data_IF_888705784151
#
_entry.id   IF_888705784151
#
_cell.length_a   1.000
_cell.length_b   1.000
_cell.length_c   1.000
_cell.angle_alpha   90.00
_cell.angle_beta   90.00
_cell.angle_gamma   90.00
#
_symmetry.space_group_name_H-M   'P 1'
#
loop_
_entity.id
_entity.type
_entity.pdbx_description
1 polymer ?
#
# COMPACT_ATOMS: atom_id res chain seq x y z
N UNK A 1 -28.91 14.69 -4.13
CA UNK A 1 -27.47 15.54 -3.75
C UNK A 1 -27.34 17.44 -3.73
N UNK A 2 -27.41 17.74 -2.51
CA UNK A 2 -27.73 19.22 -2.21
C UNK A 2 -26.58 20.01 -3.01
N UNK A 3 -26.82 20.87 -4.29
CA UNK A 3 -25.89 21.46 -5.02
C UNK A 3 -24.63 22.35 -3.91
N UNK A 4 -25.59 22.90 -2.75
CA UNK A 4 -24.48 22.96 -1.61
C UNK A 4 -23.04 22.24 -1.17
N UNK A 5 -23.75 21.10 -0.53
CA UNK A 5 -23.26 20.24 -0.45
C UNK A 5 -22.34 19.89 -1.19
N UNK A 6 -22.55 20.12 -2.59
CA UNK A 6 -21.30 19.36 -3.06
C UNK A 6 -20.56 20.72 -3.78
N UNK A 7 -20.46 21.42 -3.16
CA UNK A 7 -19.42 23.01 -3.65
C UNK A 7 -18.63 22.76 -2.13
N UNK A 8 -19.38 22.58 -0.97
CA UNK A 8 -18.31 22.05 0.08
C UNK A 8 -17.16 21.60 -0.03
N UNK A 9 -17.97 19.97 -0.65
CA UNK A 9 -17.11 18.48 -0.27
C UNK A 9 -15.85 19.09 -1.73
N UNK A 10 -16.36 19.67 -3.08
CA UNK A 10 -15.11 19.96 -3.69
C UNK A 10 -14.48 21.22 -3.55
N UNK A 11 -14.89 21.93 -3.07
CA UNK A 11 -13.82 22.86 -2.26
C UNK A 11 -13.05 22.56 -1.26
N UNK A 12 -13.77 21.90 0.02
CA UNK A 12 -12.98 21.02 0.86
C UNK A 12 -11.71 20.10 0.41
N UNK A 13 -11.82 19.74 -0.66
CA UNK A 13 -11.10 18.30 -1.52
C UNK A 13 -9.83 18.95 -1.72
N UNK A 14 -10.33 19.56 -2.64
CA UNK A 14 -9.16 21.06 -3.53
C UNK A 14 -8.31 21.71 -2.76
N UNK A 15 -8.67 22.18 -1.15
CA UNK A 15 -8.19 22.89 -0.37
C UNK A 15 -7.07 22.03 0.34
N UNK A 16 -7.71 20.87 0.45
CA UNK A 16 -7.02 19.54 1.42
C UNK A 16 -5.94 19.16 0.62
N UNK A 17 -6.22 19.18 -1.10
CA UNK A 17 -4.95 18.87 -1.66
C UNK A 17 -3.64 20.01 -1.90
N UNK A 18 -4.22 21.10 -1.92
CA UNK A 18 -3.11 22.09 -1.85
C UNK A 18 -2.27 22.40 -0.96
N UNK A 19 -3.56 22.25 0.33
CA UNK A 19 -2.58 22.65 1.80
C UNK A 19 -1.91 21.72 2.50
N UNK A 20 -2.24 20.15 2.00
CA UNK A 20 -2.25 19.13 3.67
C UNK A 20 -1.43 18.20 2.07
N UNK A 21 -1.00 18.48 1.25
CA UNK A 21 -0.60 17.48 -0.16
C UNK A 21 -1.06 16.11 0.01
N UNK A 22 -2.63 16.14 0.19
CA UNK A 22 -3.46 14.70 -0.04
C UNK A 22 -2.59 14.10 -0.77
N UNK A 23 -2.93 12.63 -0.84
CA UNK A 23 -2.44 11.94 -1.73
C UNK A 23 -4.15 11.26 -2.40
N UNK A 24 -3.83 11.09 -3.76
CA UNK A 24 -5.05 11.33 -4.56
C UNK A 24 -6.06 10.31 -4.01
N UNK A 25 -5.26 8.82 -3.47
CA UNK A 25 -6.83 7.92 -2.63
C UNK A 25 -7.17 8.85 -1.61
N UNK A 26 -6.34 9.58 -0.65
CA UNK A 26 -7.06 10.04 0.25
C UNK A 26 -8.39 10.89 -0.12
N UNK A 27 -8.07 11.74 -1.50
CA UNK A 27 -9.16 12.59 -1.67
C UNK A 27 -10.19 11.76 -1.95
N UNK A 28 -9.75 10.53 -3.16
CA UNK A 28 -11.11 9.62 -3.89
C UNK A 28 -11.82 9.13 -2.53
N UNK A 29 -11.10 8.41 -1.30
CA UNK A 29 -11.84 8.03 -0.46
C UNK A 29 -12.89 9.03 0.50
N UNK A 30 -12.35 10.05 0.22
CA UNK A 30 -13.11 11.42 1.26
C UNK A 30 -14.11 11.84 0.82
N UNK A 31 -14.01 12.02 -0.96
CA UNK A 31 -15.31 12.00 -1.76
C UNK A 31 -16.09 11.21 -1.36
N UNK A 32 -15.73 10.00 -1.84
CA UNK A 32 -17.17 8.84 -1.82
C UNK A 32 -17.32 8.61 -0.12
N UNK A 33 -16.69 9.31 1.02
CA UNK A 33 -17.30 9.05 2.30
C UNK A 33 -17.83 10.09 2.74
N UNK A 34 -18.16 11.16 2.22
CA UNK A 34 -18.60 12.55 2.31
C UNK A 34 -19.92 12.56 1.89
N UNK A 35 -20.18 11.96 -0.04
CA UNK A 35 -21.26 11.76 -0.57
C UNK A 35 -21.97 10.47 -0.20
N UNK A 36 -21.33 9.50 0.46
CA UNK A 36 -22.44 8.82 1.25
C UNK A 36 -23.21 9.73 2.57
N UNK A 37 -22.20 9.65 3.45
CA UNK A 37 -22.49 10.88 4.17
C UNK A 37 -24.15 12.46 4.08
N UNK A 38 -23.80 12.69 3.13
CA UNK A 38 -24.97 13.68 2.51
C UNK A 38 -25.55 13.03 1.69
N UNK A 39 -25.64 11.93 1.46
CA UNK A 39 -26.87 11.00 0.97
C UNK A 39 -27.88 10.53 1.60
N UNK A 40 -27.24 10.20 2.90
CA UNK A 40 -28.07 9.73 3.92
C UNK A 40 -28.59 11.29 4.60
N UNK A 41 -27.96 12.10 4.79
CA UNK A 41 -28.75 13.22 5.47
C UNK A 41 -29.61 13.84 5.01
N UNK A 42 -29.49 13.59 3.61
CA UNK A 42 -31.11 14.48 2.52
C UNK A 42 -31.67 13.51 2.45
N UNK A 43 -31.98 11.87 2.83
CA UNK A 43 -32.89 11.26 2.72
C UNK A 43 -33.85 10.84 4.17
N UNK A 44 -32.63 11.93 5.38
CA UNK A 44 -33.27 12.13 6.53
C UNK A 44 -33.87 13.67 6.59
N UNK A 45 -34.10 14.39 5.03
CA UNK A 45 -35.06 15.68 5.18
C UNK A 45 -33.69 16.91 5.71
N UNK A 46 -32.56 16.84 6.04
CA UNK A 46 -31.39 16.96 7.08
C UNK A 46 -30.31 18.27 5.77
N UNK A 47 -30.40 18.90 6.11
CA UNK A 47 -29.49 20.06 5.29
C UNK A 47 -28.19 20.01 5.85
N UNK A 48 -27.19 19.86 4.97
CA UNK A 48 -25.63 19.88 5.34
C UNK A 48 -25.17 20.36 6.20
N UNK A 49 -25.31 22.07 5.90
CA UNK A 49 -24.95 22.89 6.57
C UNK A 49 -25.84 23.43 8.24
N UNK A 50 -26.78 22.71 8.09
CA UNK A 50 -27.67 22.75 9.64
C UNK A 50 -26.93 21.54 10.39
N UNK A 51 -26.50 20.38 10.14
CA UNK A 51 -26.66 18.73 10.83
C UNK A 51 -25.87 19.28 12.17
N UNK A 52 -26.24 18.65 12.92
CA UNK A 52 -25.89 18.63 14.27
C UNK A 52 -24.93 17.48 14.56
N UNK A 53 -24.31 17.59 15.90
CA UNK A 53 -23.37 16.81 16.74
C UNK A 53 -24.35 15.53 16.53
N UNK A 54 -25.68 15.33 17.26
CA UNK A 54 -26.84 14.42 17.33
C UNK A 54 -26.94 13.53 15.64
N UNK A 55 -26.63 14.13 14.65
CA UNK A 55 -27.01 13.66 13.40
C UNK A 55 -26.22 12.83 12.63
N UNK A 56 -24.56 13.85 13.05
CA UNK A 56 -23.14 12.81 12.82
C UNK A 56 -23.55 11.14 13.61
N UNK A 57 -23.76 11.28 14.55
CA UNK A 57 -23.65 10.18 15.67
C UNK A 57 -24.55 9.05 15.44
N UNK A 58 -26.07 9.63 14.80
CA UNK A 58 -26.72 8.55 14.70
C UNK A 58 -26.41 8.25 12.78
N UNK A 59 -25.86 9.07 12.11
CA UNK A 59 -25.14 8.41 10.74
C UNK A 59 -24.14 7.52 11.42
N UNK A 60 -23.26 7.78 12.19
CA UNK A 60 -21.94 6.82 12.45
C UNK A 60 -22.74 5.18 13.21
N UNK A 61 -24.27 5.48 13.90
CA UNK A 61 -24.95 4.22 14.19
C UNK A 61 -25.34 3.54 12.87
N UNK A 62 -26.22 4.39 11.56
CA UNK A 62 -26.58 3.82 10.82
C UNK A 62 -25.70 3.47 9.70
N UNK A 63 -24.25 3.43 10.07
CA UNK A 63 -22.95 2.68 9.61
C UNK A 63 -22.54 1.68 9.81
N UNK A 64 -22.89 1.41 11.72
CA UNK A 64 -22.72 0.47 11.99
C UNK A 64 -24.08 -0.80 11.62
N UNK A 65 -25.20 -0.52 11.70
CA UNK A 65 -26.44 -1.01 11.27
C UNK A 65 -26.23 -2.01 9.93
N UNK A 66 -25.23 -0.95 9.19
CA UNK A 66 -25.31 -1.53 7.72
C UNK A 66 -23.98 -2.42 7.94
N UNK A 67 -23.47 -2.95 9.16
CA UNK A 67 -22.60 -3.45 9.25
C UNK A 67 -20.89 -3.41 8.70
N UNK A 68 -21.03 -1.95 8.31
CA UNK A 68 -19.56 -1.49 8.40
C UNK A 68 -18.45 -1.32 9.27
N UNK A 69 -17.18 -2.04 9.17
CA UNK A 69 -15.98 -2.21 9.34
C UNK A 69 -15.29 -0.75 10.76
N UNK A 70 -15.58 -1.35 11.39
CA UNK A 70 -14.62 -0.02 12.91
C UNK A 70 -13.80 0.78 12.01
N UNK A 71 -12.42 0.11 11.14
CA UNK A 71 -11.69 1.28 10.49
C UNK A 71 -12.51 1.84 9.03
N UNK A 72 -13.58 1.39 8.68
CA UNK A 72 -14.48 2.51 7.61
C UNK A 72 -15.11 3.34 7.74
N UNK A 73 -15.73 3.16 9.44
CA UNK A 73 -16.64 4.10 10.61
C UNK A 73 -15.53 5.00 10.80
N UNK A 74 -14.37 5.03 11.22
CA UNK A 74 -13.30 5.64 11.50
C UNK A 74 -12.90 6.51 10.67
N UNK A 75 -12.88 5.94 9.27
CA UNK A 75 -12.15 6.90 8.38
C UNK A 75 -13.50 7.61 7.80
N UNK A 76 -14.83 7.46 7.84
CA UNK A 76 -15.93 7.95 7.66
C UNK A 76 -15.94 9.43 8.43
N UNK A 77 -15.68 9.18 10.12
CA UNK A 77 -15.69 9.86 10.77
C UNK A 77 -14.27 11.16 10.51
N UNK A 78 -13.29 10.58 9.95
CA UNK A 78 -12.32 11.88 10.17
C UNK A 78 -12.65 12.02 9.05
N UNK A 79 -13.11 11.79 7.40
CA UNK A 79 -13.36 12.68 6.43
C UNK A 79 -14.59 13.60 6.70
N UNK A 80 -15.65 13.61 7.74
CA UNK A 80 -16.45 14.38 8.41
C UNK A 80 -15.85 15.52 9.39
N UNK A 81 -15.18 15.05 10.38
CA UNK A 81 -14.60 16.01 10.92
C UNK A 81 -13.77 16.79 10.39
N UNK A 82 -12.67 16.91 9.45
CA UNK A 82 -12.13 17.44 7.87
C UNK A 82 -12.48 18.48 7.91
N UNK A 83 -13.87 17.91 7.04
CA UNK A 83 -14.70 18.68 6.20
C UNK A 83 -15.62 19.87 7.66
N UNK A 84 -15.73 19.58 8.63
CA UNK A 84 -16.37 20.25 9.41
C UNK A 84 -15.15 21.37 10.13
N UNK A 85 -14.48 21.03 10.21
CA UNK A 85 -13.17 21.56 11.32
C UNK A 85 -12.89 22.85 9.53
N UNK A 86 -12.98 22.48 8.60
CA UNK A 86 -12.92 23.88 7.06
C UNK A 86 -14.06 24.40 7.29
N UNK A 87 -14.99 24.02 7.35
CA UNK A 87 -16.25 25.01 6.82
C UNK A 87 -16.63 25.64 8.23
N UNK A 88 -16.02 25.53 9.66
CA UNK A 88 -15.78 26.27 10.86
C UNK A 88 -15.00 27.67 10.43
N UNK A 89 -13.08 27.28 9.77
CA UNK A 89 -12.28 27.94 9.38
C UNK A 89 -12.72 28.80 8.16
N UNK A 90 -13.52 28.42 7.20
CA UNK A 90 -13.66 29.18 6.52
C UNK A 90 -14.80 30.26 6.76
N UNK A 91 -15.66 29.94 7.96
CA UNK A 91 -16.82 30.80 7.80
C UNK A 91 -18.12 30.82 7.39
N UNK A 92 -18.17 29.25 6.89
CA UNK A 92 -19.22 28.34 6.52
C UNK A 92 -20.07 27.99 7.63
N UNK A 93 -19.67 27.69 8.91
CA UNK A 93 -20.45 27.19 10.15
C UNK A 93 -19.82 28.26 11.07
N UNK A 94 -21.08 28.77 11.93
CA UNK A 94 -20.04 29.01 13.37
C UNK A 94 -19.75 27.99 14.09
N UNK A 95 -19.80 26.96 13.97
CA UNK A 95 -19.60 25.82 14.63
C UNK A 95 -18.89 24.39 14.34
N UNK A 96 -18.13 23.43 14.93
CA UNK A 96 -17.54 22.52 14.32
C UNK A 96 -18.76 21.26 15.19
N UNK A 97 -19.96 20.32 14.62
CA UNK A 97 -20.51 19.89 15.19
C UNK A 97 -19.57 18.27 15.21
N UNK A 98 -18.65 18.21 14.99
CA UNK A 98 -17.72 16.95 14.60
C UNK A 98 -17.32 16.59 15.68
N UNK A 99 -16.34 18.03 16.06
CA UNK A 99 -15.06 18.08 17.30
C UNK A 99 -15.39 17.44 18.27
N UNK A 100 -16.45 16.93 18.80
CA UNK A 100 -16.22 16.40 19.98
C UNK A 100 -16.42 14.71 20.19
N UNK A 101 -17.14 14.53 18.66
CA UNK A 101 -17.88 12.99 18.83
C UNK A 101 -16.43 11.91 18.95
N UNK A 102 -16.58 10.68 19.76
CA UNK A 102 -15.73 9.80 19.94
C UNK A 102 -15.81 8.98 19.00
N UNK A 103 -14.62 8.31 17.84
CA UNK A 103 -14.78 7.29 17.14
C UNK A 103 -15.24 6.39 17.60
N UNK A 104 -14.85 5.05 16.61
CA UNK A 104 -15.06 4.26 17.18
C UNK A 104 -13.58 3.31 17.65
N UNK A 105 -14.03 2.83 19.24
CA UNK A 105 -11.80 2.48 19.52
C UNK A 105 -11.54 1.68 18.45
N UNK A 106 -10.50 1.81 18.53
CA UNK A 106 -9.32 0.67 18.20
C UNK A 106 -9.45 -0.36 18.10
N UNK A 107 -9.58 -1.38 17.37
CA UNK A 107 -9.53 -2.83 17.19
C UNK A 107 -7.99 -3.44 18.28
N UNK A 108 -7.93 -3.46 19.54
CA UNK A 108 -6.77 -4.38 19.75
C UNK A 108 -6.69 -5.74 19.36
N UNK A 109 -6.74 -5.70 18.02
CA UNK A 109 -6.19 -7.27 17.71
C UNK A 109 -4.96 -6.90 17.34
N UNK A 110 -3.95 -7.91 17.65
CA UNK A 110 -2.67 -7.99 17.84
C UNK A 110 -2.75 -7.96 15.90
N UNK A 111 -1.70 -7.63 14.93
CA UNK A 111 -1.40 -7.83 13.68
C UNK A 111 -1.67 -8.92 13.74
N UNK A 112 -2.06 -9.88 13.16
CA UNK A 112 -1.90 -11.18 12.29
C UNK A 112 -0.25 -11.02 11.82
N UNK A 113 0.91 -11.45 12.24
CA UNK A 113 2.09 -11.99 11.89
C UNK A 113 2.73 -12.93 11.29
N UNK A 114 2.93 -13.11 10.12
CA UNK A 114 3.24 -14.51 9.50
C UNK A 114 4.55 -15.25 10.19
N UNK A 115 4.92 -16.46 10.51
CA UNK A 115 6.01 -16.85 10.83
C UNK A 115 6.94 -17.13 9.44
N UNK A 116 8.28 -17.75 9.89
CA UNK A 116 9.20 -17.61 8.98
C UNK A 116 8.75 -19.37 8.15
N UNK A 117 8.42 -20.41 8.62
CA UNK A 117 7.46 -21.28 8.13
C UNK A 117 6.31 -21.31 7.12
N UNK A 118 5.87 -20.44 7.73
CA UNK A 118 3.96 -19.92 6.63
C UNK A 118 4.75 -19.14 5.63
N UNK A 119 5.90 -18.26 5.75
CA UNK A 119 6.18 -16.81 4.45
C UNK A 119 7.33 -18.26 3.49
N UNK A 120 8.39 -19.08 4.16
CA UNK A 120 8.56 -20.25 3.11
C UNK A 120 7.59 -21.24 2.20
N UNK A 121 6.42 -21.42 2.97
CA UNK A 121 5.53 -21.72 2.66
C UNK A 121 4.61 -21.27 1.22
N UNK A 122 4.54 -20.07 1.65
CA UNK A 122 4.51 -18.95 0.45
C UNK A 122 4.89 -19.16 -0.76
N UNK A 123 6.76 -18.87 -0.20
CA UNK A 123 7.31 -18.59 -1.44
C UNK A 123 7.57 -20.28 -2.23
N UNK A 124 7.33 -21.23 -1.27
CA UNK A 124 7.36 -22.60 -2.24
C UNK A 124 6.17 -22.95 -2.82
N UNK A 125 5.03 -22.04 -2.63
CA UNK A 125 3.72 -22.42 -3.70
C UNK A 125 3.83 -21.40 -4.56
N UNK A 126 4.36 -20.65 -4.77
CA UNK A 126 4.43 -19.12 -5.65
C UNK A 126 5.16 -20.22 -7.17
N UNK A 127 6.33 -20.77 -6.16
CA UNK A 127 7.51 -21.60 -7.47
C UNK A 127 6.07 -22.45 -8.43
N UNK A 128 4.97 -22.84 -7.83
CA UNK A 128 4.41 -23.87 -8.63
C UNK A 128 3.03 -23.10 -9.17
N UNK A 129 2.84 -21.66 -8.82
CA UNK A 129 1.73 -20.85 -9.21
C UNK A 129 1.86 -20.32 -10.61
N UNK A 130 0.62 -21.04 -11.55
CA UNK A 130 1.14 -20.08 -12.60
C UNK A 130 0.75 -21.05 -13.93
N UNK A 131 -0.15 -20.92 -15.14
CA UNK A 131 -0.11 -22.12 -16.24
C UNK A 131 1.00 -21.99 -16.97
N UNK A 132 2.31 -21.26 -16.62
CA UNK A 132 2.90 -21.15 -17.83
C UNK A 132 4.51 -21.39 -16.55
N UNK A 133 5.66 -21.83 -17.57
CA UNK A 133 7.07 -20.97 -16.44
C UNK A 133 7.11 -19.27 -16.37
N UNK A 134 6.83 -18.84 -16.83
CA UNK A 134 6.87 -17.52 -17.65
C UNK A 134 6.25 -16.80 -16.03
N UNK A 135 4.81 -17.81 -15.90
CA UNK A 135 3.90 -17.10 -15.13
C UNK A 135 4.51 -17.50 -13.53
N UNK A 136 4.79 -18.74 -13.99
CA UNK A 136 5.75 -19.08 -12.03
C UNK A 136 6.82 -18.54 -11.55
N UNK A 137 7.74 -18.43 -12.47
CA UNK A 137 8.74 -17.36 -12.66
C UNK A 137 8.89 -15.90 -12.06
N UNK A 138 7.45 -15.19 -12.79
CA UNK A 138 6.87 -14.04 -12.14
C UNK A 138 6.14 -13.96 -10.98
N UNK A 139 5.63 -15.02 -10.37
CA UNK A 139 4.80 -15.69 -9.22
C UNK A 139 5.89 -15.40 -7.87
N UNK A 140 6.60 -15.70 -8.06
CA UNK A 140 8.36 -16.43 -7.31
C UNK A 140 8.63 -14.86 -7.07
N UNK A 141 8.91 -14.19 -8.60
CA UNK A 141 9.47 -13.24 -8.46
C UNK A 141 9.42 -11.76 -7.21
N UNK A 142 7.59 -11.70 -7.85
CA UNK A 142 7.03 -10.69 -6.70
C UNK A 142 6.77 -11.04 -5.64
N UNK A 143 6.79 -12.33 -4.95
CA UNK A 143 6.57 -13.01 -3.64
C UNK A 143 7.96 -12.95 -2.97
N UNK A 144 9.32 -13.00 -3.63
CA UNK A 144 10.36 -12.84 -3.24
C UNK A 144 10.76 -11.59 -3.30
N UNK A 145 10.69 -10.55 -4.38
CA UNK A 145 10.61 -8.94 -4.10
C UNK A 145 10.24 -8.54 -3.06
N UNK A 146 8.97 -8.41 -3.03
CA UNK A 146 7.40 -7.76 -1.24
C UNK A 146 8.11 -8.75 -0.46
N UNK A 147 8.58 -9.88 -0.20
CA UNK A 147 9.25 -10.10 1.22
C UNK A 147 11.12 -9.63 1.44
N UNK A 148 11.82 -10.19 0.74
CA UNK A 148 13.27 -9.41 0.68
C UNK A 148 13.28 -7.95 0.67
N UNK A 149 11.91 -7.25 0.41
CA UNK A 149 12.15 -5.40 0.19
C UNK A 149 11.38 -4.72 1.40
N UNK A 150 10.38 -5.69 1.99
CA UNK A 150 9.26 -4.76 2.65
C UNK A 150 8.69 -4.14 1.93
N UNK A 151 8.31 -3.74 0.30
CA UNK A 151 8.14 -2.86 -0.40
C UNK A 151 6.71 -2.40 -0.30
N UNK A 152 5.59 -1.54 -0.74
CA UNK A 152 4.61 -1.23 -0.62
C UNK A 152 4.00 -2.00 -2.21
N UNK A 153 2.86 -2.55 -2.14
CA UNK A 153 2.06 -3.45 -3.06
C UNK A 153 2.22 -2.27 -4.49
N UNK A 154 2.03 -1.32 -4.02
CA UNK A 154 1.91 0.23 -5.10
C UNK A 154 3.59 -0.23 -5.84
N UNK A 155 4.95 0.22 -4.87
CA UNK A 155 6.00 0.51 -5.48
C UNK A 155 6.49 -1.07 -6.03
N UNK A 156 6.50 -2.22 -5.68
CA UNK A 156 6.63 -3.70 -6.71
C UNK A 156 5.99 -3.15 -7.69
N UNK A 157 4.67 -3.11 -7.79
CA UNK A 157 3.81 -3.70 -9.13
C UNK A 157 4.42 -2.43 -9.80
N UNK A 158 4.57 -1.58 -9.81
CA UNK A 158 4.75 -0.55 -10.51
C UNK A 158 6.32 -0.34 -10.92
N UNK A 159 7.29 -1.10 -10.48
CA UNK A 159 8.70 -1.15 -10.42
C UNK A 159 9.31 -0.95 -11.82
N UNK A 160 9.94 0.00 -12.66
CA UNK A 160 9.95 0.14 -13.60
C UNK A 160 11.15 -0.87 -13.65
N UNK A 161 11.34 -1.48 -15.02
CA UNK A 161 12.36 -2.77 -15.43
C UNK A 161 13.99 -2.12 -15.62
N UNK A 162 14.16 -0.97 -15.88
CA UNK A 162 15.15 -0.34 -15.73
C UNK A 162 15.91 0.00 -14.39
N UNK A 163 14.92 -0.27 -12.74
CA UNK A 163 15.65 -0.24 -11.82
C UNK A 163 15.98 -1.62 -11.43
N UNK A 164 16.22 -2.90 -12.43
CA UNK A 164 16.64 -4.10 -11.64
C UNK A 164 17.46 -4.78 -13.13
N UNK A 165 17.75 -3.50 -13.86
CA UNK A 165 18.21 -4.21 -14.87
C UNK A 165 20.07 -4.30 -14.71
N UNK A 166 20.57 -5.69 -14.88
CA UNK A 166 22.21 -5.42 -14.65
C UNK A 166 22.61 -6.39 -13.53
N UNK A 167 21.61 -7.17 -12.84
CA UNK A 167 21.42 -7.82 -11.63
C UNK A 167 22.12 -6.63 -10.88
N UNK A 168 21.13 -6.13 -10.47
CA UNK A 168 21.45 -5.09 -9.16
C UNK A 168 21.33 -5.87 -7.87
N UNK A 169 22.41 -5.44 -6.93
CA UNK A 169 22.37 -5.84 -5.36
C UNK A 169 21.46 -5.14 -4.34
N UNK A 170 21.19 -4.07 -5.34
CA UNK A 170 20.01 -2.96 -4.31
C UNK A 170 19.17 -2.07 -5.64
N UNK A 171 18.15 -1.82 -5.17
CA UNK A 171 16.63 -1.86 -5.90
C UNK A 171 16.75 -0.32 -5.35
N UNK A 172 16.32 1.00 -6.46
CA UNK A 172 16.14 2.10 -5.69
C UNK A 172 14.23 2.34 -6.33
N UNK A 173 13.87 2.58 -5.06
CA UNK A 173 12.32 2.12 -4.53
C UNK A 173 11.88 3.69 -4.73
N UNK A 174 10.86 4.15 -5.49
CA UNK A 174 10.28 5.03 -5.28
C UNK A 174 8.69 5.20 -4.16
N UNK A 175 8.78 6.21 -3.91
CA UNK A 175 7.74 6.15 -2.48
C UNK A 175 6.28 6.96 -2.62
N UNK A 176 5.53 7.13 -1.83
CA UNK A 176 4.77 8.28 -1.33
C UNK A 176 5.61 9.89 -1.45
N UNK A 177 5.00 10.02 -2.37
CA UNK A 177 5.57 12.04 -2.34
C UNK A 177 6.85 11.86 -3.44
N UNK A 178 6.86 11.13 -3.95
CA UNK A 178 8.39 10.82 -4.70
C UNK A 178 9.96 10.75 -4.10
N UNK A 179 9.40 10.26 -3.06
CA UNK A 179 10.96 10.29 -1.91
C UNK A 179 11.61 8.73 -2.68
N UNK A 180 12.84 8.45 -2.39
CA UNK A 180 13.22 7.33 -2.73
C UNK A 180 14.18 6.86 -1.96
N UNK A 181 14.60 5.73 -1.81
CA UNK A 181 14.91 5.07 -0.77
C UNK A 181 15.93 3.92 -1.84
N UNK A 182 16.86 3.34 -1.29
CA UNK A 182 17.81 2.12 -1.89
C UNK A 182 17.63 1.12 -0.93
N UNK A 183 16.97 -0.25 -1.57
CA UNK A 183 16.74 -1.32 -0.79
C UNK A 183 17.35 -2.61 -1.31
N UNK A 184 18.19 -3.29 -0.13
CA UNK A 184 18.90 -4.49 -0.58
C UNK A 184 18.07 -5.73 -0.97
N UNK A 185 18.78 -6.25 -2.33
CA UNK A 185 18.30 -7.66 -2.44
C UNK A 185 18.73 -8.64 -1.94
N UNK A 186 17.94 -9.65 -1.00
CA UNK A 186 18.97 -10.92 -1.14
C UNK A 186 18.88 -11.75 -2.03
N UNK A 187 19.73 -12.76 -1.74
CA UNK A 187 20.56 -13.66 -3.08
C UNK A 187 18.99 -14.32 -3.80
N UNK A 188 17.99 -15.11 -2.78
CA UNK A 188 17.07 -15.60 -3.78
C UNK A 188 15.93 -14.89 -4.04
N UNK A 189 15.93 -13.00 -3.65
CA UNK A 189 15.25 -12.18 -4.55
C UNK A 189 15.95 -12.30 -5.91
N UNK A 190 17.43 -11.56 -5.84
CA UNK A 190 18.25 -11.68 -6.97
C UNK A 190 17.63 -13.08 -8.37
N UNK A 191 17.98 -14.26 -7.66
CA UNK A 191 18.17 -15.42 -8.28
C UNK A 191 16.65 -15.56 -9.30
N UNK A 192 15.40 -15.33 -8.18
CA UNK A 192 14.04 -14.99 -8.75
C UNK A 192 14.05 -13.60 -9.91
N UNK A 193 14.84 -12.51 -9.79
CA UNK A 193 14.19 -11.58 -10.42
C UNK A 193 14.78 -12.01 -11.60
N UNK A 194 16.47 -12.46 -11.80
CA UNK A 194 17.21 -12.73 -12.88
C UNK A 194 16.15 -14.22 -14.13
N UNK A 195 15.17 -15.22 -13.39
CA UNK A 195 14.80 -16.00 -13.82
C UNK A 195 13.63 -15.93 -14.66
N UNK A 196 13.14 -14.09 -13.55
CA UNK A 196 11.61 -13.89 -14.05
C UNK A 196 12.17 -12.58 -15.86
N UNK A 197 13.53 -12.00 -15.29
CA UNK A 197 13.89 -10.97 -16.50
C UNK A 197 14.41 -11.78 -17.90
N UNK A 198 14.85 -12.92 -17.59
CA UNK A 198 15.02 -13.72 -18.78
C UNK A 198 13.94 -13.81 -19.56
N UNK A 199 12.78 -14.56 -18.75
CA UNK A 199 11.14 -14.38 -19.57
C UNK A 199 11.03 -12.98 -20.11
N UNK A 200 11.05 -11.95 -19.54
CA UNK A 200 10.47 -10.86 -19.65
C UNK A 200 11.64 -10.50 -20.69
N UNK A 201 12.58 -10.56 -21.21
CA UNK A 201 13.70 -9.98 -21.98
C UNK A 201 12.84 -10.94 -23.65
N UNK A 202 12.69 -12.12 -23.76
CA UNK A 202 11.77 -12.61 -24.50
C UNK A 202 11.04 -12.18 -24.87
N UNK A 203 10.34 -11.35 -23.96
CA UNK A 203 8.91 -10.68 -24.49
C UNK A 203 9.35 -9.22 -25.11
N UNK A 204 9.82 -9.02 -24.13
CA UNK A 204 10.92 -7.28 -25.15
C UNK A 204 11.13 -7.69 -26.34
N UNK A 205 12.10 -8.73 -26.71
CA UNK A 205 12.87 -8.71 -28.11
C UNK A 205 11.57 -9.46 -29.37
N UNK A 206 10.59 -10.33 -28.67
CA UNK A 206 9.50 -10.37 -29.56
C UNK A 206 9.01 -8.65 -30.27
N UNK A 207 8.35 -7.97 -29.28
CA UNK A 207 8.11 -6.47 -29.14
C UNK A 207 8.87 -5.76 -29.82
N UNK A 208 10.51 -5.90 -29.75
CA UNK A 208 11.24 -5.09 -31.07
C UNK A 208 11.03 -5.58 -32.04
N UNK A 209 11.17 -7.09 -32.51
CA UNK A 209 11.75 -7.55 -33.32
C UNK A 209 9.96 -6.81 -34.51
N UNK A 210 8.68 -6.58 -33.65
CA UNK A 210 7.81 -6.22 -33.93
C UNK A 210 7.81 -4.88 -34.28
N UNK A 211 8.42 -4.19 -33.91
CA UNK A 211 8.98 -1.82 -33.92
C UNK A 211 7.26 -2.11 -32.73
N UNK A 212 7.13 -2.34 -31.57
CA UNK A 212 6.33 -2.56 -30.92
C UNK A 212 7.13 -1.95 -29.47
N UNK A 213 6.63 -0.59 -29.06
CA UNK A 213 7.35 -0.41 -28.05
C UNK A 213 7.67 -1.51 -26.53
N UNK A 214 8.52 -1.70 -25.97
CA UNK A 214 9.00 -2.37 -24.93
C UNK A 214 7.98 -1.97 -23.62
N UNK A 215 7.36 -3.02 -23.00
CA UNK A 215 7.05 -2.70 -21.66
C UNK A 215 8.35 -1.98 -20.28
N UNK A 216 7.70 -1.04 -19.88
CA UNK A 216 8.16 0.26 -18.93
C UNK A 216 8.39 -0.46 -17.84
N UNK A 217 7.41 -1.69 -17.28
CA UNK A 217 7.41 -1.81 -15.87
C UNK A 217 8.12 -3.43 -15.97
N UNK A 218 8.59 -4.05 -14.86
CA UNK A 218 9.02 -5.47 -14.31
C UNK A 218 8.00 -6.48 -14.98
N UNK A 219 6.65 -5.93 -13.95
CA UNK A 219 5.14 -6.81 -14.23
C UNK A 219 4.37 -6.29 -14.91
N UNK A 220 4.83 -6.28 -16.26
CA UNK A 220 3.24 -5.24 -17.27
C UNK A 220 2.49 -6.47 -17.54
N UNK A 221 0.94 -5.24 -17.68
CA UNK A 221 -0.33 -5.98 -17.90
C UNK A 221 -0.61 -4.99 -19.03
N UNK A 222 -1.73 -5.36 -19.79
CA UNK A 222 -2.29 -5.12 -20.74
C UNK A 222 -3.38 -3.73 -19.74
N UNK A 223 -3.38 -3.60 -18.71
CA UNK A 223 -4.43 -2.32 -18.19
C UNK A 223 -4.24 -1.35 -18.33
N UNK A 224 -4.97 -0.09 -17.72
CA UNK A 224 -4.32 0.88 -17.98
C UNK A 224 -3.31 1.33 -17.82
N UNK A 225 -2.77 1.08 -16.80
CA UNK A 225 -1.68 1.71 -15.87
C UNK A 225 -0.51 0.87 -16.65
N UNK A 226 -0.28 0.06 -17.61
CA UNK A 226 0.59 -0.80 -18.30
C UNK A 226 1.22 -1.80 -17.46
N UNK A 227 0.87 -1.85 -16.18
CA UNK A 227 1.50 -2.99 -15.39
C UNK A 227 0.60 -3.55 -14.58
N UNK A 228 0.98 -4.65 -13.51
CA UNK A 228 -0.45 -5.72 -12.70
C UNK A 228 -0.74 -4.64 -11.55
N UNK A 229 -1.88 -4.82 -11.77
CA UNK A 229 -2.89 -3.73 -10.88
C UNK A 229 -2.36 -4.89 -9.37
N UNK A 230 -2.50 -3.85 -8.57
CA UNK A 230 -3.08 -3.81 -6.77
C UNK A 230 -3.63 -4.88 -6.49
N UNK A 231 -4.85 -5.04 -7.28
CA UNK A 231 -6.17 -6.22 -7.78
C UNK A 231 -5.25 -7.55 -7.40
N UNK A 232 -5.20 -7.51 -9.22
CA UNK A 232 -4.96 -8.89 -9.73
C UNK A 232 -3.53 -9.31 -8.50
N UNK A 233 -2.74 -8.77 -8.24
CA UNK A 233 -1.36 -9.30 -7.37
C UNK A 233 -2.30 -10.08 -5.92
N UNK A 234 -3.28 -8.95 -5.65
CA UNK A 234 -4.01 -9.58 -4.12
C UNK A 234 -4.56 -10.87 -4.39
N UNK A 235 -5.16 -10.72 -5.57
CA UNK A 235 -6.12 -12.38 -5.85
C UNK A 235 -4.91 -13.54 -6.24
N UNK A 236 -3.70 -12.98 -6.57
CA UNK A 236 -2.59 -14.21 -6.72
C UNK A 236 -2.14 -14.40 -5.49
N UNK A 237 -2.30 -13.10 -4.74
CA UNK A 237 -1.61 -13.48 -3.12
C UNK A 237 -2.20 -14.34 -2.57
N UNK A 238 -3.56 -14.61 -2.49
CA UNK A 238 -4.55 -15.17 -2.29
C UNK A 238 -4.57 -17.11 -2.58
N UNK A 239 -4.72 -16.70 -3.85
CA UNK A 239 -4.44 -18.29 -4.49
C UNK A 239 -2.73 -19.20 -4.19
N UNK A 240 -2.46 -18.65 -4.05
CA UNK A 240 -0.64 -19.06 -3.29
C UNK A 240 -1.10 -19.31 -2.01
N UNK A 241 -1.74 -18.20 -1.06
CA UNK A 241 -1.69 -18.61 0.45
C UNK A 241 -3.03 -20.22 0.46
N UNK A 242 -3.55 -19.95 -0.29
CA UNK A 242 -4.88 -21.59 -1.21
C UNK A 242 -3.59 -22.90 -0.84
N UNK A 243 -2.67 -22.36 -1.74
CA UNK A 243 -2.10 -23.41 -2.23
C UNK A 243 -1.23 -23.96 -1.13
N UNK A 244 -0.71 -23.20 -0.55
CA UNK A 244 -0.03 -23.07 0.51
C UNK A 244 -0.25 -23.70 2.14
N UNK A 245 -1.70 -23.71 2.06
CA UNK A 245 -2.40 -24.46 3.27
C UNK A 245 -2.70 -23.23 4.18
N UNK A 246 -2.69 -22.33 3.51
CA UNK A 246 -2.73 -20.86 4.94
C UNK A 246 -4.19 -20.02 4.27
N UNK A 247 -5.10 -19.85 5.92
CA UNK A 247 -6.01 -18.83 5.37
C UNK A 247 -5.61 -17.55 4.55
N UNK A 248 -6.58 -17.88 3.34
CA UNK A 248 -5.85 -16.78 2.22
C UNK A 248 -6.62 -15.14 3.07
N UNK A 249 -7.38 -15.35 3.62
CA UNK A 249 -8.02 -13.81 4.87
C UNK A 249 -7.04 -13.20 5.65
N UNK A 250 -5.87 -14.24 6.03
CA UNK A 250 -4.87 -13.72 7.07
C UNK A 250 -3.39 -13.57 6.06
N UNK A 251 -3.74 -13.25 4.50
CA UNK A 251 -2.84 -13.39 3.57
C UNK A 251 -2.48 -11.56 2.78
N UNK A 252 -1.46 -11.02 3.06
CA UNK A 252 -2.51 -9.28 2.29
C UNK A 252 -0.43 -9.32 2.05
N UNK A 253 -0.76 -7.79 1.03
CA UNK A 253 0.59 -7.64 0.75
C UNK A 253 0.97 -6.91 1.98
N UNK A 254 0.19 -6.33 3.00
CA UNK A 254 0.53 -5.40 4.04
C UNK A 254 1.39 -6.58 5.09
N UNK A 255 0.71 -7.41 5.33
CA UNK A 255 1.17 -8.49 6.34
C UNK A 255 2.02 -9.02 5.95
N UNK A 256 2.78 -9.61 4.62
CA UNK A 256 3.89 -9.41 4.23
C UNK A 256 5.30 -9.13 4.46
N UNK A 257 4.98 -7.72 4.46
CA UNK A 257 5.57 -6.65 4.77
C UNK A 257 5.88 -6.23 6.45
N UNK A 258 4.76 -6.74 7.27
CA UNK A 258 4.90 -6.45 8.52
C UNK A 258 5.42 -7.70 8.93
N UNK A 259 5.37 -9.22 8.23
CA UNK A 259 6.27 -10.06 8.14
C UNK A 259 7.78 -9.47 7.86
N UNK A 260 8.36 -8.84 6.94
CA UNK A 260 9.68 -8.41 7.31
C UNK A 260 10.03 -7.75 7.65
N UNK A 261 9.44 -6.75 8.61
CA UNK A 261 9.94 -6.07 9.21
C UNK A 261 10.08 -6.85 11.26
N UNK A 262 9.11 -7.66 11.06
CA UNK A 262 8.90 -8.06 12.53
C UNK A 262 10.26 -9.36 12.07
N UNK A 263 10.54 -9.99 11.31
CA UNK A 263 11.39 -10.74 11.03
C UNK A 263 12.76 -9.98 11.19
N UNK A 264 13.04 -9.38 10.21
CA UNK A 264 14.75 -8.55 10.47
C UNK A 264 14.43 -7.90 11.87
N UNK A 265 13.73 -7.63 12.55
CA UNK A 265 13.84 -7.33 14.42
C UNK A 265 13.93 -8.33 14.80
N UNK A 266 13.50 -9.28 15.06
CA UNK A 266 13.62 -10.67 15.46
C UNK A 266 15.14 -11.24 15.45
N UNK A 267 15.60 -11.34 14.05
CA UNK A 267 17.27 -11.57 13.61
C UNK A 267 17.94 -10.37 14.27
N UNK A 268 17.76 -9.04 14.92
CA UNK A 268 18.06 -8.08 15.41
C UNK A 268 18.67 -6.75 15.22
N UNK A 269 17.79 -6.84 13.87
CA UNK A 269 18.35 -5.02 13.35
C UNK A 269 17.54 -4.42 14.14
N UNK A 270 18.21 -2.97 14.12
CA UNK A 270 17.86 -2.06 14.90
C UNK A 270 16.67 -1.35 14.23
N UNK A 271 15.77 -0.88 14.58
CA UNK A 271 13.99 -0.61 14.47
C UNK A 271 14.27 0.97 13.73
N UNK A 272 15.37 1.80 13.55
CA UNK A 272 15.39 2.82 12.75
C UNK A 272 15.97 2.03 11.75
N UNK A 273 17.24 1.94 11.20
CA UNK A 273 17.09 0.50 9.93
C UNK A 273 15.62 0.07 9.34
N UNK A 274 15.28 -0.54 10.31
CA UNK A 274 14.08 -0.70 9.49
C UNK A 274 13.15 -0.18 9.01
N UNK A 275 12.89 1.12 9.67
CA UNK A 275 12.16 1.60 9.44
C UNK A 275 12.42 3.14 7.98
N UNK A 276 13.99 3.18 8.15
CA UNK A 276 14.24 3.46 6.78
C UNK A 276 14.50 2.54 5.52
N UNK A 277 14.25 1.56 5.37
CA UNK A 277 14.32 0.73 4.35
C UNK A 277 12.68 0.33 4.30
N UNK A 278 11.58 0.58 5.36
CA UNK A 278 10.19 0.57 4.73
C UNK A 278 9.72 2.11 4.57
N UNK A 279 10.72 2.89 4.51
CA UNK A 279 10.24 4.52 3.95
C UNK A 279 9.04 5.21 5.00
N UNK A 280 9.30 5.34 5.68
CA UNK A 280 8.82 5.93 7.05
C UNK A 280 8.95 7.58 6.87
N UNK A 281 7.97 8.09 7.17
CA UNK A 281 8.29 9.82 6.94
C UNK A 281 9.43 10.20 7.80
N UNK A 282 9.33 10.03 8.48
CA UNK A 282 10.15 11.06 9.55
C UNK A 282 12.09 11.03 9.81
N UNK A 283 12.31 10.59 8.85
CA UNK A 283 13.60 10.50 8.68
C UNK A 283 14.51 11.64 7.24
N UNK A 284 14.50 13.45 8.01
CA UNK A 284 15.05 14.19 7.31
C UNK A 284 16.54 13.72 7.49
N UNK A 285 17.34 13.55 6.28
CA UNK A 285 18.52 13.38 5.75
C UNK A 285 19.01 12.78 4.84
N UNK A 286 18.72 13.11 3.61
CA UNK A 286 19.33 11.97 2.76
C UNK A 286 20.82 12.19 2.32
N UNK A 287 21.94 13.47 2.57
CA UNK A 287 22.49 14.19 1.82
C UNK A 287 24.03 13.23 2.04
N UNK A 288 24.07 13.10 3.24
CA UNK A 288 25.43 12.54 4.33
C UNK A 288 25.74 11.50 4.42
N UNK A 289 24.65 10.28 4.46
CA UNK A 289 24.92 8.74 4.64
C UNK A 289 25.01 7.67 3.60
N UNK A 290 25.45 7.92 2.51
CA UNK A 290 24.81 7.12 1.35
C UNK A 290 25.80 5.81 0.76
N UNK A 291 27.25 6.16 1.91
CA UNK A 291 28.22 4.90 1.34
C UNK A 291 28.22 3.83 2.85
N UNK A 292 28.33 4.72 4.17
CA UNK A 292 28.32 3.95 4.95
C UNK A 292 27.09 3.12 5.83
N UNK A 293 25.99 3.56 5.23
CA UNK A 293 24.18 3.24 5.36
C UNK A 293 24.11 2.05 4.27
N UNK A 294 24.67 2.23 3.25
CA UNK A 294 24.37 1.56 2.48
C UNK A 294 25.35 -0.11 2.53
N UNK A 295 26.60 -0.07 3.03
CA UNK A 295 27.42 -1.10 3.58
C UNK A 295 26.96 -1.73 4.98
N UNK A 296 26.05 -1.00 5.70
CA UNK A 296 25.45 -1.47 6.77
C UNK A 296 24.05 -2.07 6.58
N UNK A 297 23.05 -1.63 5.54
CA UNK A 297 22.10 -2.03 5.15
C UNK A 297 22.24 -3.12 4.20
N UNK A 298 23.18 -3.25 3.54
CA UNK A 298 23.50 -4.80 2.96
C UNK A 298 23.94 -5.59 3.97
N UNK A 299 24.70 -5.32 4.93
CA UNK A 299 25.25 -6.83 5.93
C UNK A 299 24.29 -6.77 7.05
N UNK A 300 23.16 -6.17 7.57
CA UNK A 300 22.18 -6.04 8.12
C UNK A 300 20.82 -6.88 7.57
N UNK A 301 20.38 -6.63 6.03
CA UNK A 301 19.43 -7.90 5.33
C UNK A 301 20.16 -9.09 5.19
N UNK A 302 21.90 -9.33 4.61
CA UNK A 302 22.53 -10.52 4.24
C UNK A 302 22.21 -11.33 6.05
N UNK A 303 22.90 -10.50 6.95
CA UNK A 303 23.10 -11.56 8.30
C UNK A 303 21.79 -11.86 9.05
N UNK A 304 20.44 -10.71 9.06
CA UNK A 304 19.49 -10.72 9.42
C UNK A 304 18.61 -11.18 8.84
N UNK A 305 18.17 -11.56 7.66
CA UNK A 305 16.80 -12.08 6.80
C UNK A 305 17.01 -13.61 7.08
N UNK A 306 15.39 -14.25 7.05
CA UNK A 306 15.84 -15.44 6.54
C UNK A 306 16.55 -16.41 5.93
N UNK A 307 15.98 -15.61 4.69
CA UNK A 307 16.46 -16.20 3.44
C UNK A 307 18.23 -15.70 3.11
N UNK A 308 19.05 -15.27 3.67
CA UNK A 308 20.00 -14.78 3.50
C UNK A 308 20.99 -15.77 4.62
N UNK A 309 20.65 -16.91 5.08
CA UNK A 309 21.03 -17.87 5.60
C UNK A 309 21.45 -19.17 5.08
N UNK A 310 21.69 -19.19 3.80
CA UNK A 310 22.08 -20.58 2.89
C UNK A 310 23.59 -20.41 2.92
#
# INVERSE_FOLDING_TARGET
>A
MDAQAQRWISTFLDAHAAEQGAARNTQLAYARDLRDFVDWAGAQGASFDTLSRADIEAYLVHCETQGLAKSTRARRLAAIRQLYRFAYAEGWRKDDPASRITGPGKSKKLPATLGHAEVDALLAAARLTGRSEAERARNLCLMELLYATGMRVTELVSLPVAAVRGDPKMVLVRGKGGKERMVPLSEPARRALQAWLAHWETTASALRAKRLPEPRYLFPSKGRDGHLSRVSFFLLLRDIATRAGLDPTRVSPHVLRHAFATHLLAGGADLRTIQTLLGHADVSTTEIYTHVLEERLKSLVLEHHPLAKE
#
